data_IF_463070838542
#
_entry.id   IF_463070838542
#
_cell.length_a   1.000
_cell.length_b   1.000
_cell.length_c   1.000
_cell.angle_alpha   90.00
_cell.angle_beta   90.00
_cell.angle_gamma   90.00
#
_symmetry.space_group_name_H-M   'P 1'
#
loop_
_entity.id
_entity.type
_entity.pdbx_description
1 polymer ?
#
# COMPACT_ATOMS: atom_id res chain seq x y z
N UNK A 1 -11.13 31.11 -13.34
CA UNK A 1 -11.41 30.08 -14.72
C UNK A 1 -10.19 29.08 -14.91
N UNK A 2 -9.72 28.52 -13.80
CA UNK A 2 -8.93 27.35 -14.27
C UNK A 2 -9.47 26.10 -13.99
N UNK A 3 -10.53 25.90 -13.48
CA UNK A 3 -11.88 24.34 -13.21
C UNK A 3 -12.11 23.67 -14.47
N UNK A 4 -12.14 24.25 -15.53
CA UNK A 4 -12.91 24.04 -16.84
C UNK A 4 -11.61 22.86 -17.11
N UNK A 5 -10.56 22.89 -17.33
CA UNK A 5 -9.70 22.16 -18.14
C UNK A 5 -9.20 20.86 -17.47
N UNK A 6 -9.15 20.58 -16.56
CA UNK A 6 -9.61 19.07 -16.73
C UNK A 6 -10.49 18.35 -17.11
N UNK A 7 -11.49 18.92 -17.30
CA UNK A 7 -12.67 17.67 -18.07
C UNK A 7 -12.86 18.24 -19.20
N UNK A 8 -11.68 18.78 -19.96
CA UNK A 8 -11.11 18.82 -21.52
C UNK A 8 -10.14 18.24 -22.17
N UNK A 9 -9.33 17.11 -20.89
CA UNK A 9 -8.19 16.33 -21.40
C UNK A 9 -8.45 15.51 -22.16
N UNK A 10 -7.54 15.48 -23.60
CA UNK A 10 -8.11 14.18 -24.83
C UNK A 10 -7.87 12.97 -24.08
N UNK A 11 -7.34 12.75 -22.74
CA UNK A 11 -6.94 11.53 -21.78
C UNK A 11 -7.63 11.26 -20.81
N UNK A 12 -8.69 11.82 -20.57
CA UNK A 12 -9.74 11.71 -19.49
C UNK A 12 -11.16 9.83 -19.18
N UNK A 13 -10.84 10.01 -20.44
CA UNK A 13 -11.30 8.71 -20.61
C UNK A 13 -10.46 7.43 -19.89
N UNK A 14 -8.86 7.68 -20.38
CA UNK A 14 -7.87 6.71 -20.06
C UNK A 14 -7.81 6.75 -18.57
N UNK A 15 -7.44 7.83 -18.30
CA UNK A 15 -7.50 8.42 -16.67
C UNK A 15 -8.69 7.92 -15.81
N UNK A 16 -9.74 7.74 -16.38
CA UNK A 16 -10.74 6.91 -15.55
C UNK A 16 -10.96 5.89 -15.71
N UNK A 17 -10.76 5.15 -16.58
CA UNK A 17 -10.22 3.35 -16.80
C UNK A 17 -9.11 3.26 -16.07
N UNK A 18 -7.80 4.02 -15.80
CA UNK A 18 -6.73 3.61 -14.57
C UNK A 18 -7.19 3.74 -13.25
N UNK A 19 -8.35 5.22 -12.90
CA UNK A 19 -8.93 5.27 -11.61
C UNK A 19 -9.97 3.43 -11.13
N UNK A 20 -10.54 3.38 -12.19
CA UNK A 20 -11.66 2.77 -12.29
C UNK A 20 -10.74 0.81 -11.79
N UNK A 21 -9.62 0.57 -12.77
CA UNK A 21 -8.65 -0.43 -12.76
C UNK A 21 -8.60 -0.53 -10.92
N UNK A 22 -7.80 1.17 -10.60
CA UNK A 22 -7.54 1.10 -9.31
C UNK A 22 -8.29 0.88 -8.13
N UNK A 23 -9.20 0.86 -8.26
CA UNK A 23 -10.61 0.97 -7.28
C UNK A 23 -10.40 -1.00 -7.22
N UNK A 24 -10.49 -1.32 -8.45
CA UNK A 24 -11.12 -3.24 -8.69
C UNK A 24 -9.93 -3.78 -8.12
N UNK A 25 -8.55 -2.94 -8.18
CA UNK A 25 -7.20 -3.65 -7.63
C UNK A 25 -7.26 -3.73 -5.87
N UNK A 26 -8.00 -2.46 -5.60
CA UNK A 26 -8.58 -2.47 -4.50
C UNK A 26 -9.04 -3.28 -3.29
N UNK A 27 -10.11 -4.37 -4.37
CA UNK A 27 -10.73 -5.47 -4.11
C UNK A 27 -9.83 -6.85 -4.41
N UNK A 28 -9.41 -6.59 -5.40
CA UNK A 28 -8.64 -7.87 -5.76
C UNK A 28 -7.13 -8.19 -4.38
N UNK A 29 -6.99 -7.09 -4.21
CA UNK A 29 -5.65 -7.07 -2.89
C UNK A 29 -6.59 -8.26 -1.74
N UNK A 30 -7.16 -7.63 -1.15
CA UNK A 30 -8.43 -8.28 0.14
C UNK A 30 -8.86 -9.68 -0.53
N UNK A 31 -9.24 -9.84 -1.67
CA UNK A 31 -10.40 -11.13 -1.96
C UNK A 31 -10.28 -12.58 -1.99
N UNK A 32 -9.31 -12.44 -1.73
CA UNK A 32 -8.69 -14.32 -0.90
C UNK A 32 -9.10 -13.86 0.55
N UNK A 33 -8.28 -12.76 1.24
CA UNK A 33 -8.11 -12.83 2.85
C UNK A 33 -9.94 -12.86 3.38
N UNK A 34 -10.82 -11.92 2.37
CA UNK A 34 -12.11 -11.69 2.85
C UNK A 34 -12.84 -13.11 2.94
N UNK A 35 -12.12 -13.88 1.49
CA UNK A 35 -13.26 -14.97 1.56
C UNK A 35 -12.49 -16.23 2.20
N UNK A 36 -12.12 -16.07 3.16
CA UNK A 36 -10.82 -17.08 3.55
C UNK A 36 -11.60 -18.26 4.13
N UNK A 37 -12.65 -18.31 4.59
CA UNK A 37 -13.15 -19.11 5.23
C UNK A 37 -13.93 -20.26 3.91
N UNK A 38 -14.60 -19.81 3.21
CA UNK A 38 -15.27 -20.30 1.79
C UNK A 38 -14.32 -21.13 1.05
N UNK A 39 -13.11 -20.07 1.02
CA UNK A 39 -11.75 -21.01 0.10
C UNK A 39 -11.19 -22.07 0.49
N UNK A 40 -11.09 -22.05 2.15
CA UNK A 40 -10.67 -23.34 2.66
C UNK A 40 -11.25 -24.40 2.57
N UNK A 41 -12.37 -24.40 3.22
CA UNK A 41 -13.93 -24.91 2.83
C UNK A 41 -13.86 -25.42 1.50
N UNK A 42 -13.78 -24.92 0.23
CA UNK A 42 -14.07 -25.13 -1.07
C UNK A 42 -12.55 -26.07 -1.67
N UNK A 43 -11.51 -25.61 -1.06
CA UNK A 43 -9.93 -26.63 -1.25
C UNK A 43 -9.65 -27.45 0.04
N UNK A 44 -10.68 -27.60 0.58
CA UNK A 44 -10.27 -28.69 1.65
C UNK A 44 -9.02 -28.55 2.38
N UNK A 45 -8.65 -27.46 2.67
CA UNK A 45 -7.64 -26.32 3.73
C UNK A 45 -8.06 -26.15 4.88
N UNK A 46 -6.80 -25.23 5.56
CA UNK A 46 -7.19 -24.81 6.60
C UNK A 46 -6.72 -23.31 5.76
N UNK A 47 -6.38 -21.76 7.05
CA UNK A 47 -6.81 -20.69 6.98
C UNK A 47 -4.71 -20.57 6.53
N UNK A 48 -3.99 -21.52 7.10
CA UNK A 48 -2.67 -21.45 6.45
C UNK A 48 -2.31 -21.99 5.23
N UNK A 49 -3.30 -22.86 4.64
CA UNK A 49 -3.30 -23.19 3.38
C UNK A 49 -4.12 -21.70 2.21
N UNK A 50 -5.04 -20.96 2.78
CA UNK A 50 -5.17 -19.68 1.78
C UNK A 50 -3.94 -18.55 2.29
N UNK A 51 -3.66 -18.64 3.46
CA UNK A 51 -2.27 -17.65 3.64
C UNK A 51 -0.99 -17.64 2.35
N UNK A 52 -1.08 -19.52 2.17
CA UNK A 52 0.08 -19.72 1.15
C UNK A 52 -0.41 -19.36 -0.33
N UNK A 53 -1.95 -19.28 -0.72
CA UNK A 53 -2.46 -18.82 -1.89
C UNK A 53 -1.99 -17.34 -1.58
N UNK A 54 -2.34 -16.73 -0.95
CA UNK A 54 -1.87 -15.26 -0.98
C UNK A 54 -0.47 -14.52 -1.07
N UNK A 55 0.51 -15.94 -0.83
CA UNK A 55 1.49 -15.83 -1.01
C UNK A 55 1.93 -15.74 -2.60
N UNK A 56 1.01 -16.22 -2.96
CA UNK A 56 1.59 -16.42 -4.88
C UNK A 56 1.55 -15.01 -5.27
N UNK A 57 0.88 -14.26 -5.23
CA UNK A 57 0.43 -12.44 -5.56
C UNK A 57 1.63 -11.82 -5.01
N UNK A 58 2.60 -12.16 -4.45
CA UNK A 58 3.41 -11.39 -3.66
C UNK A 58 4.98 -11.69 -4.45
N UNK A 59 4.65 -13.51 -4.95
CA UNK A 59 5.61 -13.94 -5.77
C UNK A 59 5.41 -13.48 -7.42
N UNK A 60 4.41 -13.73 -7.30
CA UNK A 60 4.37 -13.24 -9.01
C UNK A 60 4.57 -11.52 -9.70
N UNK A 61 4.18 -10.69 -8.28
CA UNK A 61 4.74 -9.30 -8.21
C UNK A 61 6.25 -8.65 -8.18
N UNK A 62 7.22 -9.87 -7.13
CA UNK A 62 8.29 -9.45 -7.42
C UNK A 62 9.26 -10.27 -8.34
N UNK A 63 8.74 -11.12 -9.12
CA UNK A 63 9.40 -11.79 -10.46
C UNK A 63 8.97 -11.09 -11.57
N UNK A 64 7.61 -9.95 -11.99
CA UNK A 64 7.70 -9.31 -12.79
C UNK A 64 7.62 -8.23 -12.65
N UNK A 65 7.90 -6.85 -11.75
CA UNK A 65 8.13 -5.96 -11.65
C UNK A 65 9.16 -5.36 -13.08
N UNK A 66 10.47 -5.84 -12.80
CA UNK A 66 11.26 -5.21 -13.35
C UNK A 66 11.09 -5.55 -15.13
N UNK A 67 10.43 -6.86 -15.66
CA UNK A 67 10.25 -7.30 -16.73
C UNK A 67 9.14 -6.23 -17.31
N UNK A 68 8.11 -5.97 -16.29
CA UNK A 68 6.69 -5.13 -17.18
C UNK A 68 7.10 -3.66 -16.90
N UNK A 69 8.62 -2.91 -16.24
CA UNK A 69 8.75 -1.79 -16.44
C UNK A 69 8.99 -1.68 -18.08
N UNK A 70 10.00 -3.03 -18.59
CA UNK A 70 10.50 -3.08 -19.83
C UNK A 70 9.45 -2.65 -20.90
N UNK A 71 8.33 -3.77 -20.57
CA UNK A 71 7.17 -4.16 -21.41
C UNK A 71 6.65 -2.04 -21.69
N UNK A 72 6.50 -2.00 -20.62
CA UNK A 72 5.66 -0.60 -20.74
C UNK A 72 6.29 0.55 -21.39
N UNK A 73 7.60 0.28 -21.38
CA UNK A 73 8.53 1.55 -21.94
C UNK A 73 8.48 1.46 -23.39
N UNK A 74 8.40 -0.13 -23.57
CA UNK A 74 8.70 -0.46 -25.25
C UNK A 74 7.46 -0.30 -25.96
N UNK A 75 6.27 -0.93 -25.16
CA UNK A 75 5.23 -1.26 -26.05
C UNK A 75 4.03 -0.64 -25.58
N UNK A 76 4.37 0.58 -24.49
CA UNK A 76 3.42 1.49 -24.45
C UNK A 76 2.67 1.46 -23.47
N UNK A 77 2.03 2.53 -22.43
CA UNK A 77 1.48 2.29 -21.59
C UNK A 77 -0.18 1.77 -21.34
N UNK A 78 -0.05 1.96 -22.26
CA UNK A 78 -1.99 1.13 -22.73
C UNK A 78 -1.85 -0.46 -22.36
N UNK A 79 -0.30 -0.81 -23.14
CA UNK A 79 -0.29 -2.25 -23.43
C UNK A 79 -0.22 -2.96 -22.57
N UNK A 80 0.86 -2.25 -21.20
CA UNK A 80 1.17 -3.01 -19.90
C UNK A 80 -0.40 -3.02 -18.91
N UNK A 81 -1.28 -2.00 -19.16
CA UNK A 81 -2.29 -1.99 -18.45
C UNK A 81 -3.57 -2.91 -19.02
N UNK A 82 -3.18 -3.22 -19.95
CA UNK A 82 -4.41 -3.84 -20.23
C UNK A 82 -4.04 -5.50 -20.44
N UNK A 83 -2.90 -5.72 -20.59
CA UNK A 83 -2.29 -7.51 -19.85
C UNK A 83 -2.24 -7.40 -18.18
N UNK A 84 -2.60 -5.92 -17.42
CA UNK A 84 -2.54 -6.25 -16.30
C UNK A 84 -4.14 -6.69 -15.84
N UNK A 85 -5.14 -5.89 -16.63
CA UNK A 85 -6.50 -6.03 -16.59
C UNK A 85 -7.24 -7.36 -17.17
N UNK A 86 -6.26 -8.12 -18.31
CA UNK A 86 -7.12 -9.34 -18.34
C UNK A 86 -5.91 -10.51 -17.55
N UNK A 87 -5.16 -10.07 -16.67
CA UNK A 87 -4.55 -11.61 -15.69
C UNK A 87 -5.74 -11.26 -14.39
N UNK A 88 -5.80 -9.75 -14.50
CA UNK A 88 -7.22 -9.88 -13.04
C UNK A 88 -8.77 -10.16 -13.46
N UNK A 89 -9.30 -10.05 -14.55
CA UNK A 89 -10.07 -10.92 -15.59
C UNK A 89 -10.27 -12.51 -15.26
N UNK A 90 -8.71 -13.33 -15.61
CA UNK A 90 -8.47 -14.37 -15.16
C UNK A 90 -8.61 -14.79 -13.76
N UNK A 91 -7.86 -14.45 -13.22
CA UNK A 91 -8.54 -14.25 -11.90
C UNK A 91 -9.39 -14.19 -11.17
N UNK A 92 -10.76 -13.53 -11.38
CA UNK A 92 -11.52 -12.87 -10.89
C UNK A 92 -12.60 -14.02 -11.44
N UNK A 93 -12.51 -14.70 -12.50
CA UNK A 93 -12.99 -16.07 -12.93
C UNK A 93 -12.64 -17.69 -12.42
N UNK A 94 -11.19 -17.05 -12.35
CA UNK A 94 -10.71 -18.73 -12.46
C UNK A 94 -10.73 -19.30 -11.32
N UNK A 95 -10.78 -18.29 -10.02
CA UNK A 95 -10.72 -18.62 -8.42
C UNK A 95 -11.68 -19.53 -8.13
N UNK A 96 -13.18 -19.37 -8.52
CA UNK A 96 -14.75 -19.99 -8.49
C UNK A 96 -14.85 -21.64 -8.62
N UNK A 97 -13.76 -21.49 -9.96
CA UNK A 97 -14.04 -22.26 -11.00
C UNK A 97 -12.51 -23.59 -10.84
N UNK A 98 -11.86 -23.19 -9.99
CA UNK A 98 -10.50 -23.89 -9.79
C UNK A 98 -10.94 -25.27 -9.17
N UNK A 99 -10.38 -26.00 -9.94
CA UNK A 99 -10.28 -27.67 -9.07
C UNK A 99 -9.48 -27.88 -8.14
N UNK A 100 -8.21 -27.09 -7.82
CA UNK A 100 -7.10 -27.37 -6.49
C UNK A 100 -6.83 -25.90 -6.41
N UNK A 101 -6.04 -26.65 -4.97
CA UNK A 101 -5.36 -25.27 -4.56
C UNK A 101 -3.99 -25.02 -5.59
N UNK A 102 -3.52 -25.77 -6.28
CA UNK A 102 -2.30 -25.54 -7.19
C UNK A 102 -2.86 -24.64 -7.95
N UNK A 103 -4.06 -24.80 -8.96
CA UNK A 103 -4.11 -23.98 -10.08
C UNK A 103 -4.56 -22.63 -9.28
N UNK A 104 -5.24 -22.69 -8.24
CA UNK A 104 -5.61 -21.56 -7.05
C UNK A 104 -4.11 -20.79 -7.27
N UNK A 105 -3.22 -21.04 -6.62
CA UNK A 105 -2.04 -20.63 -6.59
C UNK A 105 -1.56 -20.18 -7.58
N UNK A 106 -1.64 -20.63 -8.84
CA UNK A 106 -1.21 -20.00 -10.12
C UNK A 106 -1.73 -19.35 -10.77
N UNK A 107 -3.19 -18.87 -10.25
CA UNK A 107 -4.07 -17.41 -10.67
C UNK A 107 -3.53 -16.53 -9.43
N UNK A 108 -3.19 -16.94 -8.41
CA UNK A 108 -3.03 -15.81 -7.29
C UNK A 108 -1.44 -15.00 -7.86
N UNK A 109 -0.32 -16.16 -8.38
CA UNK A 109 1.09 -15.04 -9.02
C UNK A 109 -0.10 -14.78 -10.17
N UNK A 110 -0.98 -14.88 -11.30
CA UNK A 110 -1.57 -14.22 -12.29
C UNK A 110 -1.01 -12.75 -11.46
N UNK A 111 -2.18 -12.32 -10.40
CA UNK A 111 -2.78 -11.21 -9.62
C UNK A 111 -1.58 -10.60 -9.80
N UNK A 112 -0.60 -11.29 -8.88
CA UNK A 112 0.88 -10.11 -8.63
C UNK A 112 1.40 -9.84 -10.24
N UNK A 113 1.43 -10.67 -10.96
CA UNK A 113 2.03 -10.21 -12.19
C UNK A 113 0.94 -8.57 -12.98
N UNK A 114 -0.14 -8.92 -12.72
CA UNK A 114 -1.21 -8.21 -13.09
C UNK A 114 -1.06 -6.93 -11.75
N UNK A 115 -0.55 -7.15 -10.95
CA UNK A 115 -0.55 -5.81 -10.47
C UNK A 115 0.87 -4.73 -10.89
N UNK A 116 2.17 -5.44 -10.65
CA UNK A 116 2.97 -5.16 -11.94
C UNK A 116 3.28 -4.66 -12.80
N UNK A 117 1.90 -5.27 -13.82
CA UNK A 117 1.52 -4.96 -15.41
C UNK A 117 0.61 -3.45 -15.01
N UNK A 118 -0.43 -3.53 -14.03
CA UNK A 118 -0.78 -2.28 -14.04
C UNK A 118 0.05 -0.81 -13.20
N UNK A 119 0.72 -1.70 -12.50
CA UNK A 119 1.45 -0.53 -11.71
C UNK A 119 2.32 0.44 -12.94
N UNK A 120 2.96 -0.16 -13.64
CA UNK A 120 4.54 0.02 -14.59
C UNK A 120 3.38 0.68 -15.85
N UNK A 121 2.35 0.39 -15.83
CA UNK A 121 1.63 0.94 -17.02
C UNK A 121 0.75 3.00 -16.41
N UNK A 122 0.10 2.68 -15.66
CA UNK A 122 -0.74 3.74 -14.79
C UNK A 122 -0.16 4.45 -13.96
N UNK A 123 0.85 4.24 -13.25
CA UNK A 123 1.58 5.61 -12.69
C UNK A 123 2.32 6.78 -13.92
N UNK A 124 3.10 6.05 -14.68
CA UNK A 124 3.28 6.62 -15.58
C UNK A 124 2.99 7.65 -16.68
N UNK A 125 1.34 6.92 -16.58
CA UNK A 125 0.78 7.31 -17.93
C UNK A 125 -0.41 8.70 -17.16
N UNK A 126 -0.46 8.90 -16.04
CA UNK A 126 -1.05 9.50 -14.84
C UNK A 126 -0.58 10.79 -14.98
N UNK A 127 1.35 10.57 -14.95
CA UNK A 127 1.97 11.86 -15.05
C UNK A 127 2.23 12.39 -15.99
N UNK A 128 2.03 11.54 -17.28
CA UNK A 128 2.38 11.87 -18.67
C UNK A 128 0.74 12.87 -18.97
N UNK A 129 -0.05 11.95 -18.32
CA UNK A 129 -1.35 13.39 -18.60
C UNK A 129 -1.53 14.35 -17.75
N UNK A 130 -0.98 14.46 -16.84
CA UNK A 130 -0.74 16.01 -15.89
C UNK A 130 0.49 15.79 -15.28
N UNK A 131 1.09 16.71 -16.25
CA UNK A 131 2.34 16.61 -15.55
C UNK A 131 2.56 17.89 -14.34
N UNK A 132 1.75 18.79 -14.49
CA UNK A 132 1.70 19.91 -13.50
C UNK A 132 1.29 19.57 -12.00
N UNK A 133 -0.02 18.59 -12.07
CA UNK A 133 -0.34 18.13 -11.00
C UNK A 133 -0.22 16.39 -10.43
N UNK A 134 1.19 15.85 -11.37
CA UNK A 134 1.33 14.77 -11.10
C UNK A 134 1.01 13.94 -9.89
N UNK A 135 1.54 14.44 -8.82
CA UNK A 135 1.59 14.24 -7.60
C UNK A 135 0.52 14.29 -6.94
N UNK A 136 -0.78 14.99 -7.10
CA UNK A 136 -2.12 14.94 -6.69
C UNK A 136 -2.61 13.65 -7.88
N UNK A 137 -2.70 13.33 -9.04
CA UNK A 137 -3.03 12.67 -9.46
C UNK A 137 -2.87 10.96 -9.42
N UNK A 138 -1.37 10.68 -9.07
CA UNK A 138 -0.97 9.79 -8.15
C UNK A 138 -1.60 9.37 -6.77
N UNK A 139 -1.46 10.22 -6.20
CA UNK A 139 -2.09 10.31 -4.77
C UNK A 139 -3.68 9.59 -5.06
N UNK A 140 -4.37 10.12 -6.22
CA UNK A 140 -5.73 9.30 -6.36
C UNK A 140 -5.85 7.93 -6.45
N UNK A 141 -4.74 7.48 -7.00
CA UNK A 141 -4.93 6.06 -6.76
C UNK A 141 -4.72 5.01 -5.80
N UNK A 142 -4.14 5.84 -4.63
CA UNK A 142 -4.22 5.27 -3.59
C UNK A 142 -5.55 5.30 -2.91
N UNK A 143 -6.26 6.95 -2.78
CA UNK A 143 -7.85 6.99 -2.27
C UNK A 143 -8.66 5.47 -3.09
N UNK A 144 -8.40 5.16 -4.62
CA UNK A 144 -9.40 4.52 -4.61
C UNK A 144 -8.90 2.87 -4.70
N UNK A 145 -7.53 2.26 -4.67
CA UNK A 145 -7.84 1.40 -4.15
C UNK A 145 -8.54 1.26 -2.28
N UNK A 146 -8.32 2.06 -1.76
CA UNK A 146 -8.64 1.87 -0.75
C UNK A 146 -10.25 2.22 -0.15
N UNK A 147 -10.76 3.04 -1.38
CA UNK A 147 -12.36 2.70 -1.56
C UNK A 147 -12.80 1.34 -1.79
N UNK A 148 -11.90 0.63 -2.94
CA UNK A 148 -12.13 -0.59 -3.41
C UNK A 148 -12.25 -1.74 -2.29
N UNK A 149 -11.06 -1.24 -1.10
CA UNK A 149 -11.41 -2.12 -0.17
C UNK A 149 -12.34 -1.89 1.14
N UNK A 150 -13.03 -0.35 0.90
CA UNK A 150 -13.58 -0.13 2.26
C UNK A 150 -14.83 -0.60 1.70
N UNK A 151 -15.37 -0.90 0.27
CA UNK A 151 -16.74 -1.43 -0.03
C UNK A 151 -16.63 -3.18 0.06
N UNK A 152 -15.73 -3.49 -0.75
CA UNK A 152 -16.00 -5.31 -0.82
C UNK A 152 -15.92 -6.06 0.74
N UNK A 153 -15.92 -5.67 1.60
CA UNK A 153 -16.04 -6.86 3.42
C UNK A 153 -17.51 -6.44 3.49
N UNK A 154 -18.33 -5.52 2.88
CA UNK A 154 -19.54 -4.87 3.06
C UNK A 154 -20.20 -5.78 1.62
N UNK A 155 -20.13 -6.37 0.69
CA UNK A 155 -20.42 -7.00 -0.25
C UNK A 155 -20.56 -8.89 -0.12
N UNK A 156 -18.92 -8.78 0.35
CA UNK A 156 -18.67 -10.00 1.50
C UNK A 156 -19.96 -10.51 2.32
N UNK A 157 -19.75 -9.76 3.02
CA UNK A 157 -20.42 -9.97 4.45
C UNK A 157 -22.35 -10.17 4.37
N UNK A 158 -22.47 -9.07 2.98
CA UNK A 158 -24.12 -9.13 2.52
C UNK A 158 -24.12 -10.31 2.12
N UNK A 159 -23.05 -11.30 0.76
CA UNK A 159 -23.68 -12.43 0.63
C UNK A 159 -23.82 -13.64 1.84
N UNK A 160 -22.52 -13.62 1.97
CA UNK A 160 -22.85 -14.34 3.50
C UNK A 160 -24.06 -14.23 4.39
N UNK A 161 -24.79 -13.44 4.71
CA UNK A 161 -26.04 -13.38 5.21
C UNK A 161 -26.90 -13.50 5.04
N UNK A 162 -27.06 -13.33 3.36
CA UNK A 162 -28.22 -13.70 2.54
C UNK A 162 -27.96 -15.04 2.25
N UNK A 163 -27.14 -16.09 2.46
CA UNK A 163 -26.59 -17.58 2.35
C UNK A 163 -26.57 -17.63 0.80
N UNK A 164 -26.35 -16.40 -0.18
CA UNK A 164 -25.96 -16.05 -1.47
C UNK A 164 -24.58 -16.85 -1.73
N UNK A 165 -24.21 -17.43 -2.46
CA UNK A 165 -22.79 -17.50 -3.07
C UNK A 165 -21.99 -17.24 -3.00
N UNK A 166 -20.89 -16.98 -2.19
CA UNK A 166 -19.80 -15.98 -2.24
C UNK A 166 -19.19 -16.12 -3.11
N UNK A 167 -18.98 -17.06 -4.00
CA UNK A 167 -18.60 -16.78 -5.87
C UNK A 167 -18.80 -15.39 -6.41
N UNK A 168 -19.97 -14.89 -6.38
CA UNK A 168 -20.59 -14.12 -6.62
C UNK A 168 -19.86 -12.32 -6.34
N UNK A 169 -19.15 -12.50 -5.15
CA UNK A 169 -18.55 -11.49 -4.47
C UNK A 169 -16.99 -11.68 -5.76
N UNK A 170 -16.24 -12.73 -5.99
CA UNK A 170 -15.22 -12.89 -6.98
C UNK A 170 -15.20 -12.66 -8.46
N UNK A 171 -16.66 -13.07 -8.78
CA UNK A 171 -16.93 -13.16 -10.20
C UNK A 171 -17.76 -11.57 -10.69
N UNK A 172 -18.62 -10.92 -9.53
CA UNK A 172 -18.84 -9.33 -10.36
C UNK A 172 -17.55 -8.45 -10.39
N UNK A 173 -15.85 -8.43 -9.65
CA UNK A 173 -14.87 -7.76 -10.09
C UNK A 173 -14.66 -7.54 -11.04
N UNK A 174 -14.59 -9.16 -11.55
CA UNK A 174 -13.98 -9.63 -12.86
C UNK A 174 -14.75 -9.87 -14.19
N UNK A 175 -15.71 -8.93 -14.00
CA UNK A 175 -17.18 -8.62 -14.95
C UNK A 175 -17.05 -7.17 -15.11
N UNK A 176 -16.39 -6.19 -13.93
CA UNK A 176 -16.39 -5.27 -13.97
C UNK A 176 -14.64 -4.43 -14.63
N UNK A 177 -13.43 -5.78 -14.23
CA UNK A 177 -12.58 -5.48 -15.23
C UNK A 177 -12.71 -5.65 -16.82
N UNK A 178 -13.53 -6.37 -17.07
CA UNK A 178 -14.22 -6.62 -18.22
C UNK A 178 -14.70 -5.11 -19.24
N UNK A 179 -15.61 -4.47 -18.25
CA UNK A 179 -16.27 -3.68 -18.90
C UNK A 179 -14.82 -2.19 -18.76
N UNK A 180 -14.03 -2.54 -17.67
CA UNK A 180 -13.05 -1.21 -17.62
C UNK A 180 -11.89 -1.29 -18.99
N UNK A 181 -11.90 -2.77 -19.55
CA UNK A 181 -10.92 -2.71 -20.17
C UNK A 181 -11.83 -2.27 -21.71
N UNK A 182 -12.67 -2.50 -22.04
CA UNK A 182 -13.64 -1.67 -22.87
C UNK A 182 -13.14 -0.20 -23.00
N UNK A 183 -13.44 0.62 -22.09
CA UNK A 183 -12.93 1.75 -21.47
C UNK A 183 -11.53 1.90 -22.50
N UNK A 184 -10.63 1.30 -21.56
CA UNK A 184 -9.38 1.68 -22.02
C UNK A 184 -9.00 1.02 -22.96
N UNK A 185 -9.35 0.04 -23.77
CA UNK A 185 -9.28 -0.17 -25.49
C UNK A 185 -9.26 0.98 -25.85
N UNK A 186 -10.15 1.67 -26.01
CA UNK A 186 -11.12 3.35 -26.93
C UNK A 186 -10.84 4.43 -26.25
N UNK A 187 -9.93 4.35 -25.39
CA UNK A 187 -9.42 5.70 -24.33
C UNK A 187 -8.23 6.01 -25.15
N UNK A 188 -7.80 7.10 -25.44
CA UNK A 188 -6.29 7.78 -25.80
C UNK A 188 -5.10 8.01 -24.40
N UNK A 189 -4.24 7.32 -24.94
CA UNK A 189 -2.94 8.12 -23.70
C UNK A 189 -2.07 8.58 -24.41
N UNK A 190 -1.54 9.60 -23.06
CA UNK A 190 -0.62 10.37 -23.71
C UNK A 190 0.77 9.63 -24.42
N UNK A 191 1.43 10.39 -24.88
CA UNK A 191 2.49 10.20 -25.95
C UNK A 191 3.96 10.00 -24.77
N UNK A 192 4.75 8.90 -24.97
CA UNK A 192 5.60 8.90 -23.99
C UNK A 192 6.37 9.98 -23.45
N UNK A 193 6.38 11.20 -23.25
CA UNK A 193 7.38 11.91 -23.32
C UNK A 193 8.28 11.95 -21.48
N UNK A 194 9.74 11.74 -22.18
CA UNK A 194 10.44 11.46 -20.90
C UNK A 194 11.12 13.16 -20.30
N UNK A 195 9.82 13.55 -19.62
CA UNK A 195 10.20 14.64 -19.02
C UNK A 195 11.39 14.11 -17.72
N UNK A 196 12.34 14.26 -18.04
CA UNK A 196 13.34 13.31 -16.71
C UNK A 196 13.77 14.96 -15.72
N UNK A 197 13.18 16.03 -16.21
CA UNK A 197 13.28 17.36 -15.17
C UNK A 197 12.89 17.98 -14.07
N UNK A 198 11.94 17.13 -13.61
CA UNK A 198 11.56 17.08 -12.50
C UNK A 198 12.89 17.12 -10.77
N UNK A 199 13.73 17.81 -11.15
CA UNK A 199 15.03 17.92 -10.01
C UNK A 199 14.51 18.75 -9.59
N UNK A 200 13.78 18.81 -8.30
CA UNK A 200 13.23 19.85 -7.67
C UNK A 200 14.34 19.82 -6.13
N UNK A 201 14.24 21.11 -6.65
CA UNK A 201 15.66 21.53 -5.58
C UNK A 201 15.90 21.22 -4.23
N UNK A 202 16.53 19.96 -4.09
CA UNK A 202 16.95 18.93 -3.09
C UNK A 202 17.78 19.63 -1.80
N UNK A 203 17.45 19.53 -0.72
CA UNK A 203 18.69 20.31 0.92
C UNK A 203 19.55 20.09 0.18
N UNK A 204 20.28 21.27 0.57
CA UNK A 204 21.85 20.95 0.71
C UNK A 204 22.66 19.82 1.38
N UNK A 205 23.14 19.05 1.21
CA UNK A 205 23.97 17.90 2.15
C UNK A 205 24.93 18.55 2.72
N UNK A 206 24.96 18.64 4.19
CA UNK A 206 26.57 18.46 4.95
C UNK A 206 27.28 17.69 4.63
N UNK A 207 26.87 16.18 4.87
CA UNK A 207 27.84 15.09 5.00
C UNK A 207 26.52 14.11 3.67
N UNK A 208 28.10 12.82 3.11
CA UNK A 208 27.53 11.99 2.01
C UNK A 208 26.56 10.80 3.10
N UNK A 209 25.35 10.69 2.80
CA UNK A 209 24.99 9.74 3.30
C UNK A 209 25.53 8.02 3.33
N UNK A 210 25.44 7.48 4.28
CA UNK A 210 26.45 6.00 4.47
C UNK A 210 25.11 5.14 3.26
N UNK A 211 25.64 4.23 2.28
CA UNK A 211 24.87 3.33 1.76
C UNK A 211 24.25 2.16 2.80
N UNK A 212 25.31 2.07 3.56
CA UNK A 212 24.74 0.76 4.61
C UNK A 212 24.06 1.19 5.59
N UNK A 213 23.90 2.70 6.10
CA UNK A 213 22.82 2.93 7.23
C UNK A 213 21.52 3.67 7.01
N UNK A 214 21.83 4.57 6.00
CA UNK A 214 20.72 5.24 5.72
C UNK A 214 19.80 4.27 4.95
N UNK A 215 20.43 3.62 3.50
CA UNK A 215 19.84 2.85 2.67
C UNK A 215 19.08 1.41 3.70
N UNK A 216 19.92 0.75 4.34
CA UNK A 216 19.25 -0.29 4.71
C UNK A 216 18.45 -0.04 6.06
N UNK A 217 18.60 0.93 6.72
CA UNK A 217 17.46 1.67 7.80
C UNK A 217 16.16 2.05 6.45
N UNK A 218 16.15 2.42 5.50
CA UNK A 218 14.99 2.89 5.04
C UNK A 218 14.36 1.89 4.48
N UNK A 219 15.28 0.68 4.13
CA UNK A 219 14.83 -0.65 3.12
C UNK A 219 13.98 -1.62 4.36
N UNK A 220 14.42 -1.18 5.50
CA UNK A 220 14.03 -2.28 6.63
C UNK A 220 12.74 -1.30 7.23
N UNK A 221 12.65 0.00 7.39
CA UNK A 221 11.58 0.26 7.32
C UNK A 221 10.54 0.01 6.52
N UNK A 222 10.63 0.12 4.70
CA UNK A 222 9.63 -0.06 4.05
C UNK A 222 9.54 -1.57 4.20
N UNK A 223 10.13 -2.65 4.30
CA UNK A 223 9.68 -4.51 4.43
C UNK A 223 8.60 -4.02 5.92
N UNK A 224 9.11 -3.28 6.77
CA UNK A 224 8.37 -3.81 8.62
C UNK A 224 7.12 -3.06 8.55
N UNK A 225 7.19 -1.93 7.44
CA UNK A 225 6.25 -1.09 8.06
C UNK A 225 4.86 -1.60 6.70
N UNK A 226 5.55 -2.49 5.82
CA UNK A 226 4.70 -2.86 4.77
C UNK A 226 3.79 -4.28 5.33
N UNK A 227 4.60 -4.72 6.26
CA UNK A 227 4.57 -6.27 6.99
C UNK A 227 3.42 -5.72 8.12
N UNK A 228 3.19 -4.90 8.79
CA UNK A 228 2.29 -4.47 9.95
C UNK A 228 1.22 -4.48 9.30
N UNK A 229 0.90 -2.96 7.90
CA UNK A 229 -0.47 -3.13 7.49
C UNK A 229 -0.88 -4.41 7.02
N UNK A 230 0.01 -5.41 6.19
CA UNK A 230 -0.62 -6.51 5.57
C UNK A 230 -0.97 -7.81 6.40
N UNK A 231 -0.20 -7.70 7.50
CA UNK A 231 -0.77 -8.24 8.65
C UNK A 231 -2.20 -8.49 8.69
N UNK A 232 -2.61 -7.18 9.54
CA UNK A 232 -4.06 -6.82 9.48
C UNK A 232 -4.91 -6.97 8.35
N UNK A 233 -4.21 -6.88 7.14
CA UNK A 233 -5.37 -6.59 5.80
C UNK A 233 -5.85 -8.23 6.03
N UNK A 234 -4.91 -9.02 5.84
CA UNK A 234 -5.12 -10.42 6.06
C UNK A 234 -5.47 -11.26 7.25
N UNK A 235 -5.29 -10.99 8.47
CA UNK A 235 -5.54 -11.82 9.61
C UNK A 235 -6.86 -11.15 10.58
N UNK A 236 -6.75 -9.43 10.39
CA UNK A 236 -7.61 -8.86 11.51
C UNK A 236 -8.79 -9.69 11.23
N UNK A 237 -9.98 -10.04 10.18
CA UNK A 237 -11.16 -10.39 10.72
C UNK A 237 -10.89 -11.88 11.15
N UNK A 238 -10.23 -12.53 11.33
CA UNK A 238 -9.99 -13.90 11.64
C UNK A 238 -9.70 -13.95 12.82
N UNK A 239 -9.17 -12.80 13.50
CA UNK A 239 -8.58 -12.65 14.54
C UNK A 239 -9.64 -11.84 15.62
N UNK A 240 -10.46 -11.08 15.01
CA UNK A 240 -11.48 -10.50 15.63
C UNK A 240 -12.56 -11.64 16.15
N UNK A 241 -12.82 -12.50 15.43
CA UNK A 241 -13.63 -13.94 15.51
C UNK A 241 -13.24 -14.31 16.89
N UNK A 242 -11.97 -14.83 16.81
CA UNK A 242 -11.72 -15.65 17.49
C UNK A 242 -11.28 -15.21 18.86
N UNK A 243 -11.05 -13.94 19.13
CA UNK A 243 -10.64 -13.33 20.55
C UNK A 243 -11.49 -11.91 20.78
N UNK A 244 -11.94 -11.39 19.97
CA UNK A 244 -13.12 -10.63 20.08
C UNK A 244 -14.47 -10.89 20.14
N UNK A 245 -14.99 -12.13 19.88
CA UNK A 245 -16.19 -13.05 20.01
C UNK A 245 -17.11 -12.14 18.76
N UNK A 246 -16.52 -11.47 17.75
CA UNK A 246 -17.25 -10.95 16.51
C UNK A 246 -17.77 -11.81 15.49
N UNK A 247 -18.81 -11.84 15.24
CA UNK A 247 -19.60 -12.53 13.92
C UNK A 247 -18.80 -12.51 12.90
N UNK A 248 -18.87 -13.64 12.10
CA UNK A 248 -17.97 -13.05 10.39
C UNK A 248 -18.11 -11.84 9.59
N UNK A 249 -19.27 -12.02 9.96
CA UNK A 249 -20.02 -10.59 8.77
C UNK A 249 -19.59 -9.48 9.37
N UNK A 250 -19.48 -9.00 10.50
CA UNK A 250 -18.88 -7.84 10.94
C UNK A 250 -17.49 -7.75 11.53
N UNK A 251 -17.30 -9.06 11.76
CA UNK A 251 -15.18 -9.11 11.71
C UNK A 251 -14.69 -8.83 9.98
N UNK A 252 -15.10 -8.81 9.22
CA UNK A 252 -15.11 -8.61 7.79
C UNK A 252 -15.10 -7.52 7.70
N UNK A 253 -16.15 -6.56 8.30
CA UNK A 253 -16.03 -5.05 8.15
C UNK A 253 -14.68 -4.12 9.20
N UNK A 254 -13.63 -5.20 9.80
CA UNK A 254 -12.58 -4.34 10.19
C UNK A 254 -11.87 -3.87 9.16
N UNK A 255 -12.00 -4.38 8.13
CA UNK A 255 -11.09 -3.88 6.99
C UNK A 255 -11.33 -2.94 6.11
N UNK A 256 -13.28 -2.72 6.05
CA UNK A 256 -13.50 -1.57 5.81
C UNK A 256 -13.16 0.12 6.70
N UNK A 257 -13.08 -0.25 8.04
CA UNK A 257 -12.68 0.53 8.91
C UNK A 257 -10.85 1.15 8.60
N UNK A 258 -9.97 0.09 8.34
CA UNK A 258 -8.71 0.41 8.09
C UNK A 258 -8.81 0.63 6.48
N UNK A 259 -9.65 0.24 5.64
CA UNK A 259 -9.31 1.14 4.38
C UNK A 259 -9.85 2.90 4.80
N UNK A 260 -10.67 3.17 5.44
CA UNK A 260 -11.54 4.34 5.75
C UNK A 260 -10.56 5.08 6.32
N UNK A 261 -9.44 4.44 7.42
CA UNK A 261 -8.23 5.34 7.80
C UNK A 261 -7.55 5.15 6.61
N UNK A 262 -6.79 4.63 6.25
CA UNK A 262 -5.90 4.61 5.33
C UNK A 262 -6.41 6.07 3.93
N UNK A 263 -7.83 6.35 3.84
CA UNK A 263 -8.27 6.90 2.77
C UNK A 263 -8.30 8.42 3.81
N UNK A 264 -8.69 8.44 4.82
CA UNK A 264 -8.28 9.74 5.97
C UNK A 264 -6.31 9.65 5.94
N UNK A 265 -6.32 9.12 5.98
CA UNK A 265 -4.10 9.41 5.84
C UNK A 265 -3.73 10.37 4.77
N UNK A 266 -4.55 9.78 3.45
CA UNK A 266 -4.42 10.02 2.22
C UNK A 266 -4.27 11.58 2.36
N UNK A 267 -5.81 12.35 2.39
CA UNK A 267 -6.44 13.38 2.53
C UNK A 267 -5.52 14.53 3.63
N UNK A 268 -5.29 13.46 5.16
CA UNK A 268 -4.81 14.47 5.86
C UNK A 268 -3.17 14.63 5.56
N UNK A 269 -2.67 13.68 5.04
CA UNK A 269 -0.87 14.12 4.43
C UNK A 269 -0.56 14.92 4.03
N UNK A 270 -1.57 14.45 2.58
CA UNK A 270 -1.82 15.20 1.34
C UNK A 270 -1.66 17.06 1.59
N UNK A 271 -2.38 17.05 3.01
CA UNK A 271 -2.32 18.66 3.35
C UNK A 271 -1.36 19.43 4.19
N UNK A 272 -0.86 18.04 5.39
CA UNK A 272 0.57 18.51 6.37
C UNK A 272 1.44 18.36 5.46
N UNK A 273 2.05 17.71 4.49
CA UNK A 273 3.09 17.94 4.15
C UNK A 273 3.43 19.26 2.81
N UNK A 274 2.41 19.97 2.18
CA UNK A 274 2.33 21.10 1.21
C UNK A 274 3.53 21.84 2.41
N UNK A 275 2.71 21.99 3.59
CA UNK A 275 3.97 23.01 4.10
C UNK A 275 4.37 22.73 5.72
N UNK A 276 3.16 22.15 6.34
CA UNK A 276 3.39 22.04 7.98
C UNK A 276 4.32 20.82 8.32
N UNK A 277 4.67 19.67 7.62
CA UNK A 277 5.47 18.39 8.20
C UNK A 277 5.87 17.44 6.98
N UNK A 278 7.15 17.58 7.42
CA UNK A 278 8.50 16.80 6.82
C UNK A 278 7.94 14.98 6.43
N UNK A 279 8.13 14.40 5.73
CA UNK A 279 8.01 13.01 5.23
C UNK A 279 8.79 11.99 6.30
N UNK A 280 9.86 12.59 6.59
CA UNK A 280 10.06 11.93 8.32
C UNK A 280 9.73 11.96 9.34
N UNK A 281 9.34 13.21 9.76
CA UNK A 281 8.32 13.00 10.65
C UNK A 281 7.00 12.53 11.29
N UNK A 282 6.96 12.33 9.92
CA UNK A 282 5.38 11.21 9.41
C UNK A 282 5.55 9.95 9.37
N UNK A 283 6.70 9.53 9.31
CA UNK A 283 6.83 7.78 9.12
C UNK A 283 7.42 7.89 10.60
N UNK A 284 7.63 8.66 11.58
CA UNK A 284 8.62 8.48 12.67
C UNK A 284 6.66 8.24 13.93
N UNK A 285 5.70 9.50 13.74
CA UNK A 285 5.09 9.35 14.36
C UNK A 285 4.17 8.20 13.93
N UNK A 286 3.78 7.84 12.75
CA UNK A 286 2.61 7.06 12.29
C UNK A 286 3.55 5.53 12.97
N UNK A 287 4.39 5.33 12.31
CA UNK A 287 4.83 4.04 12.96
C UNK A 287 5.15 3.98 14.87
N UNK A 288 4.77 4.74 15.54
CA UNK A 288 4.48 4.85 17.16
C UNK A 288 3.61 4.81 16.99
N UNK A 289 2.37 5.52 15.95
CA UNK A 289 0.90 5.10 16.41
C UNK A 289 0.82 3.30 16.21
N UNK A 290 1.50 3.00 15.01
CA UNK A 290 0.77 1.99 14.68
C UNK A 290 1.17 0.94 15.80
N UNK A 291 2.57 0.51 16.79
CA UNK A 291 3.41 0.37 17.66
C UNK A 291 1.88 0.28 19.18
N UNK A 292 1.37 1.42 19.41
CA UNK A 292 0.67 1.60 20.04
C UNK A 292 -0.34 0.86 19.65
N UNK A 293 -1.32 0.74 18.40
CA UNK A 293 -2.33 0.16 18.10
C UNK A 293 -2.05 -1.44 17.93
N UNK A 294 -1.59 -1.82 17.46
CA UNK A 294 -0.98 -3.20 17.31
C UNK A 294 -0.88 -3.57 19.43
N UNK A 295 -0.29 -2.97 19.55
CA UNK A 295 -0.33 -3.28 21.06
C UNK A 295 -1.62 -3.38 22.15
N UNK A 296 -2.53 -2.38 21.77
CA UNK A 296 -4.04 -2.40 22.01
C UNK A 296 -4.28 -3.37 21.88
N UNK A 297 -4.47 -4.05 20.51
CA UNK A 297 -5.42 -4.74 19.73
C UNK A 297 -5.15 -5.95 20.58
N UNK A 298 -3.33 -6.61 20.85
CA UNK A 298 -3.24 -7.51 21.63
C UNK A 298 -3.77 -7.89 22.74
N UNK A 299 -3.44 -6.60 23.82
CA UNK A 299 -3.78 -6.64 25.03
C UNK A 299 -5.47 -6.37 25.51
N UNK A 300 -6.20 -6.32 24.87
CA UNK A 300 -7.56 -5.60 24.80
C UNK A 300 -8.32 -5.99 23.54
N UNK A 301 -8.34 -7.30 23.42
CA UNK A 301 -8.90 -8.01 21.62
C UNK A 301 -10.48 -7.59 22.50
N UNK A 302 -11.53 -6.93 21.56
CA UNK A 302 -12.89 -6.70 21.44
C UNK A 302 -13.44 -5.95 20.29
N UNK A 303 -14.62 -6.00 19.94
CA UNK A 303 -14.68 -5.29 19.03
C UNK A 303 -14.64 -4.11 18.46
N UNK A 304 -14.86 -3.36 19.77
CA UNK A 304 -14.49 -1.79 19.64
C UNK A 304 -12.94 -1.67 19.25
N UNK A 305 -12.07 -2.12 19.89
CA UNK A 305 -10.73 -2.03 19.73
C UNK A 305 -10.16 -2.76 18.61
N UNK A 306 -10.99 -3.54 18.01
CA UNK A 306 -10.71 -3.98 16.72
C UNK A 306 -10.71 -3.50 15.82
N UNK A 307 -12.08 -2.87 15.43
CA UNK A 307 -12.86 -1.64 14.91
C UNK A 307 -11.70 -0.56 14.79
N UNK A 308 -11.35 -0.38 15.90
CA UNK A 308 -10.76 1.26 16.02
C UNK A 308 -8.87 1.39 15.84
N UNK A 309 -8.77 0.00 15.96
CA UNK A 309 -7.39 -0.45 15.73
C UNK A 309 -6.99 -0.56 14.76
N UNK A 310 -7.94 -1.31 13.67
CA UNK A 310 -8.13 -1.42 11.86
C UNK A 310 -8.20 -0.19 11.77
N UNK A 311 -8.79 1.21 12.23
CA UNK A 311 -8.89 2.25 11.50
C UNK A 311 -7.34 3.26 11.72
N UNK A 312 -6.79 2.82 12.76
CA UNK A 312 -5.23 3.70 13.47
C UNK A 312 -4.70 2.77 12.59
N UNK A 313 -4.31 1.34 12.39
CA UNK A 313 -3.01 0.94 11.31
C UNK A 313 -3.48 1.10 10.29
N UNK A 314 -4.93 1.45 9.73
CA UNK A 314 -5.04 2.04 8.14
C UNK A 314 -4.56 3.35 8.05
N UNK A 315 -4.94 4.10 8.93
CA UNK A 315 -4.34 5.75 9.40
C UNK A 315 -2.60 5.84 9.46
N UNK A 316 -2.20 4.96 10.15
CA UNK A 316 -0.52 5.38 10.50
C UNK A 316 0.25 4.27 9.22
N UNK A 317 0.12 3.16 8.97
CA UNK A 317 0.62 2.32 8.09
C UNK A 317 0.44 1.87 6.82
N UNK A 318 -0.89 2.10 5.87
CA UNK A 318 -1.78 2.46 5.03
C UNK A 318 -1.18 3.12 4.41
N UNK A 319 -1.97 4.48 4.98
CA UNK A 319 -2.21 5.88 4.00
C UNK A 319 -0.75 6.31 3.39
N UNK A 320 0.16 5.73 2.83
CA UNK A 320 1.05 6.15 2.11
C UNK A 320 2.51 6.55 2.48
N UNK A 321 2.53 6.17 3.77
CA UNK A 321 4.06 5.63 4.70
C UNK A 321 5.30 5.06 3.95
N UNK A 322 4.58 4.14 3.25
CA UNK A 322 5.46 3.44 2.34
C UNK A 322 6.36 4.31 1.11
N UNK A 323 5.01 5.15 0.66
CA UNK A 323 5.72 5.77 -0.51
C UNK A 323 6.35 7.20 -0.11
N UNK A 324 6.01 7.96 1.51
CA UNK A 324 6.99 8.38 2.44
C UNK A 324 8.24 8.04 2.58
N UNK A 325 8.16 6.93 2.96
CA UNK A 325 9.67 5.92 3.06
C UNK A 325 10.43 6.09 1.90
N UNK A 326 9.81 5.60 0.52
CA UNK A 326 10.56 6.08 -0.58
C UNK A 326 11.19 7.21 -0.84
N UNK A 327 10.08 8.34 -0.73
CA UNK A 327 9.80 9.53 -0.96
C UNK A 327 11.87 9.99 -0.28
N UNK A 328 11.86 9.44 1.24
CA UNK A 328 12.79 9.87 2.16
C UNK A 328 13.97 9.26 1.72
N UNK A 329 14.44 7.97 1.05
CA UNK A 329 15.31 7.47 0.42
C UNK A 329 15.83 8.07 -0.78
N UNK A 330 15.02 8.48 -1.61
CA UNK A 330 15.38 9.10 -3.37
C UNK A 330 15.87 10.53 -2.54
N UNK A 331 16.13 10.99 -1.64
CA UNK A 331 16.28 12.07 -1.59
C UNK A 331 17.69 12.22 -0.53
N UNK A 332 17.81 11.33 0.05
CA UNK A 332 19.54 10.96 0.80
C UNK A 332 20.46 10.17 -0.52
N UNK A 333 19.68 9.75 -1.39
CA UNK A 333 20.80 9.04 -2.76
C UNK A 333 20.27 9.73 -4.14
N UNK A 334 19.76 11.00 -4.55
CA UNK A 334 19.66 11.30 -5.55
C UNK A 334 20.42 11.64 -6.85
N UNK A 335 21.49 10.84 -6.87
CA UNK A 335 22.34 10.15 -7.78
C UNK A 335 21.72 8.61 -8.15
N UNK A 336 20.98 8.10 -7.51
CA UNK A 336 20.61 6.69 -7.98
C UNK A 336 19.11 6.62 -7.72
N UNK A 337 18.34 7.32 -7.94
CA UNK A 337 16.98 7.45 -7.49
C UNK A 337 16.06 6.20 -8.11
N UNK A 338 16.31 5.93 -9.14
CA UNK A 338 15.54 4.73 -9.92
C UNK A 338 16.50 3.44 -9.16
N UNK A 339 17.46 2.97 -8.91
CA UNK A 339 17.83 1.88 -8.22
C UNK A 339 17.49 1.78 -6.63
N UNK A 340 17.36 2.46 -6.10
CA UNK A 340 17.10 2.99 -4.99
C UNK A 340 15.44 2.56 -4.61
N UNK A 341 14.62 3.34 -5.46
CA UNK A 341 13.28 3.04 -5.92
C UNK A 341 12.80 1.56 -6.00
N UNK A 342 13.63 0.94 -6.83
CA UNK A 342 13.40 -0.24 -7.50
C UNK A 342 13.80 -1.24 -6.19
N UNK A 343 14.82 -1.29 -5.43
CA UNK A 343 15.29 -2.30 -4.37
C UNK A 343 14.26 -2.26 -3.22
N UNK A 344 14.27 -0.61 -2.87
CA UNK A 344 12.26 -0.82 -2.00
C UNK A 344 11.54 -1.51 -2.26
N UNK A 345 11.04 -1.14 -3.44
CA UNK A 345 9.83 -1.99 -4.08
C UNK A 345 9.64 -3.26 -4.41
N UNK A 346 11.55 -4.26 -4.56
CA UNK A 346 11.31 -5.17 -4.46
C UNK A 346 11.64 -5.90 -3.72
N UNK A 347 11.88 -4.78 -1.89
CA UNK A 347 11.85 -5.65 -0.92
C UNK A 347 10.43 -5.64 -0.18
N UNK A 348 9.98 -4.67 -1.06
CA UNK A 348 7.93 -4.64 -0.54
C UNK A 348 7.44 -5.73 -1.13
N UNK A 349 8.00 -6.20 -2.27
CA UNK A 349 7.85 -7.80 -2.98
C UNK A 349 7.77 -8.88 -2.43
N UNK A 350 9.12 -8.73 -2.17
CA UNK A 350 9.50 -10.12 -0.48
C UNK A 350 9.07 -10.47 0.44
N UNK A 351 8.56 -9.13 1.36
CA UNK A 351 7.51 -9.44 2.29
C UNK A 351 6.60 -9.95 2.08
N UNK A 352 5.25 -9.18 0.64
CA UNK A 352 4.42 -9.59 0.20
C UNK A 352 4.21 -11.31 -0.25
N UNK A 353 5.73 -11.85 -0.23
CA UNK A 353 5.74 -12.81 -0.69
C UNK A 353 5.71 -14.09 0.63
N UNK A 354 6.52 -13.50 1.80
CA UNK A 354 6.87 -14.23 2.54
C UNK A 354 6.41 -14.19 4.02
N UNK A 355 5.66 -12.65 3.94
CA UNK A 355 4.64 -12.46 5.34
C UNK A 355 3.41 -13.65 5.12
N UNK A 356 3.14 -14.17 4.38
CA UNK A 356 1.94 -14.80 4.05
C UNK A 356 2.33 -16.37 5.05
N UNK A 357 2.93 -16.66 4.09
CA UNK A 357 3.69 -18.23 4.38
C UNK A 357 3.74 -18.36 5.87
N UNK A 358 4.81 -17.03 6.55
CA UNK A 358 5.19 -17.08 8.14
C UNK A 358 3.87 -16.73 8.44
N UNK A 359 2.97 -15.98 8.54
CA UNK A 359 2.03 -15.77 9.44
C UNK A 359 0.78 -17.13 9.01
N UNK A 360 0.72 -17.36 7.73
CA UNK A 360 0.05 -18.68 8.10
C UNK A 360 0.66 -20.05 8.65
N UNK A 361 1.91 -20.06 9.04
CA UNK A 361 2.24 -20.79 9.94
C UNK A 361 2.22 -21.08 11.63
N UNK A 362 2.13 -19.72 11.69
CA UNK A 362 1.44 -19.48 13.10
C UNK A 362 0.28 -19.16 13.36
N UNK A 363 -0.69 -19.20 12.45
CA UNK A 363 -1.93 -19.64 12.30
C UNK A 363 -2.37 -20.91 12.84
N UNK A 364 -1.84 -21.60 12.52
CA UNK A 364 -1.71 -23.21 12.66
C UNK A 364 -1.75 -23.82 14.37
N UNK A 365 -0.57 -22.61 14.98
CA UNK A 365 -0.21 -22.67 16.46
C UNK A 365 -1.36 -21.93 16.64
N UNK A 366 -1.43 -20.52 17.19
CA UNK A 366 -2.29 -19.20 17.58
C UNK A 366 -2.29 -18.35 16.85
N UNK A 367 -3.16 -17.79 16.69
CA UNK A 367 -3.66 -16.48 15.96
C UNK A 367 -2.94 -15.34 16.37
N UNK A 368 -3.06 -15.41 17.61
CA UNK A 368 -2.42 -14.57 18.74
C UNK A 368 -1.14 -14.08 18.44
N UNK A 369 -0.33 -14.89 17.89
CA UNK A 369 1.30 -14.81 17.79
C UNK A 369 1.35 -14.22 16.35
N UNK A 370 0.01 -14.08 15.41
CA UNK A 370 0.55 -13.20 14.32
C UNK A 370 0.13 -11.71 15.03
N UNK A 371 -0.51 -11.55 15.28
CA UNK A 371 -0.47 -9.81 16.21
C UNK A 371 0.57 -9.65 16.86
N UNK A 372 1.74 -10.63 17.57
CA UNK A 372 2.77 -10.57 18.25
C UNK A 372 3.49 -10.03 17.75
N UNK A 373 3.79 -10.82 16.44
CA UNK A 373 4.59 -10.50 15.05
C UNK A 373 4.67 -9.38 14.43
N UNK A 374 3.61 -8.74 14.35
CA UNK A 374 2.64 -7.48 13.87
C UNK A 374 3.72 -6.54 14.75
N UNK A 375 3.11 -6.49 15.90
CA UNK A 375 4.29 -5.44 16.98
C UNK A 375 5.32 -5.58 17.02
N UNK A 376 5.64 -6.74 16.84
CA UNK A 376 7.25 -6.89 16.05
C UNK A 376 7.85 -5.80 15.01
N UNK A 377 6.88 -5.94 13.97
CA UNK A 377 7.33 -5.39 12.57
C UNK A 377 7.30 -3.33 13.06
N UNK A 378 5.82 -3.17 13.84
CA UNK A 378 5.85 -1.83 13.96
C UNK A 378 6.84 -1.26 15.06
N UNK A 379 7.46 -2.03 16.25
CA UNK A 379 8.43 -1.93 16.56
C UNK A 379 9.82 -1.71 15.49
N UNK A 380 10.10 -2.35 14.73
CA UNK A 380 10.94 -2.05 13.71
C UNK A 380 11.33 -1.08 12.81
N UNK A 381 9.82 -0.85 12.74
CA UNK A 381 9.54 0.09 11.62
C UNK A 381 10.02 1.43 12.59
N UNK A 382 9.45 1.39 13.57
CA UNK A 382 9.73 2.57 14.73
C UNK A 382 11.25 3.27 14.66
N UNK A 383 11.80 2.08 15.02
CA UNK A 383 13.26 2.29 15.50
C UNK A 383 13.91 2.39 14.12
N UNK A 384 13.93 1.90 13.41
CA UNK A 384 14.43 2.21 11.90
C UNK A 384 14.13 3.88 11.21
N UNK A 385 12.84 3.84 11.30
CA UNK A 385 12.18 5.85 10.98
C UNK A 385 12.85 6.34 11.94
N UNK A 386 13.23 5.85 13.09
CA UNK A 386 13.58 7.12 14.36
C UNK A 386 15.49 7.22 13.79
N UNK A 387 15.75 6.09 13.47
CA UNK A 387 17.21 6.14 12.75
C UNK A 387 17.05 7.18 11.60
N UNK A 388 16.43 6.74 10.62
CA UNK A 388 16.66 7.46 9.31
C UNK A 388 16.19 8.96 9.89
N UNK A 389 15.13 9.39 10.48
CA UNK A 389 15.11 10.85 11.18
C UNK A 389 16.45 12.07 11.92
N UNK A 390 16.66 10.49 12.46
CA UNK A 390 17.88 11.75 13.12
C UNK A 390 19.43 11.47 12.38
N UNK A 391 19.37 10.66 11.35
CA UNK A 391 20.45 10.48 10.05
C UNK A 391 19.82 11.80 9.03
N UNK A 392 18.40 11.89 9.15
CA UNK A 392 18.15 12.88 7.88
C UNK A 392 18.69 14.25 8.46
N UNK A 393 18.77 14.45 9.91
CA UNK A 393 18.93 16.38 10.20
C UNK A 393 20.51 16.36 10.22
N UNK A 394 21.37 15.08 10.41
CA UNK A 394 22.75 15.25 9.99
C UNK A 394 23.28 15.42 8.88
N UNK A 395 22.68 14.58 8.22
CA UNK A 395 22.98 14.86 6.63
C UNK A 395 22.56 16.53 5.89
N UNK A 396 21.30 16.18 5.82
CA UNK A 396 20.87 17.69 5.36
C UNK A 396 20.78 19.19 6.30
N UNK A 397 21.59 20.13 5.42
CA UNK A 397 20.81 21.39 6.03
C UNK A 397 19.92 21.96 5.69
N UNK A 398 19.20 21.76 6.90
CA UNK A 398 17.57 22.19 7.07
C UNK A 398 17.80 24.12 7.12
N UNK A 399 17.51 24.38 6.61
CA UNK A 399 17.66 25.94 7.11
C UNK A 399 16.63 26.29 8.10
N UNK A 400 17.26 27.50 9.12
CA UNK A 400 16.39 27.95 10.48
C UNK A 400 14.97 28.32 9.96
N UNK A 401 14.65 28.56 8.84
CA UNK A 401 13.33 29.73 8.40
C UNK A 401 12.38 28.21 7.62
N UNK A 402 13.13 27.20 7.74
CA UNK A 402 11.62 26.02 7.31
C UNK A 402 10.78 25.84 8.78
N UNK A 403 9.80 26.17 8.58
CA UNK A 403 9.13 26.19 9.47
C UNK A 403 7.86 25.37 9.72
N UNK A 404 8.56 23.98 8.94
CA UNK A 404 7.75 22.61 9.23
C UNK A 404 8.05 22.17 10.28
N UNK A 405 6.99 21.32 11.25
CA UNK A 405 7.53 20.96 12.07
C UNK A 405 8.82 19.69 12.38
N UNK A 406 9.39 19.99 13.44
CA UNK A 406 10.80 19.38 13.60
C UNK A 406 11.58 20.35 13.87
N UNK A 407 11.81 21.92 13.38
CA UNK A 407 12.47 22.15 14.17
C UNK A 407 12.29 23.36 15.48
N UNK A 408 11.21 23.35 15.93
CA UNK A 408 10.73 23.88 17.08
C UNK A 408 11.30 23.32 18.36
N UNK A 409 11.35 21.88 18.18
CA UNK A 409 11.76 21.08 19.48
C UNK A 409 13.16 21.33 19.81
N UNK A 410 14.07 21.24 18.72
CA UNK A 410 15.70 21.07 18.71
C UNK A 410 15.98 22.69 18.55
N UNK A 411 15.38 24.13 18.49
CA UNK A 411 15.90 25.52 18.69
C UNK A 411 15.13 25.80 19.92
N UNK A 412 14.59 25.22 20.58
CA UNK A 412 14.16 25.56 22.13
C UNK A 412 15.88 25.01 22.85
N UNK A 413 16.42 24.05 22.65
CA UNK A 413 17.86 23.63 22.90
C UNK A 413 18.91 24.34 23.01
N UNK A 414 18.67 25.24 21.85
CA UNK A 414 19.45 26.15 21.60
C UNK A 414 19.48 28.07 21.84
N UNK A 415 18.19 28.03 22.18
CA UNK A 415 17.79 29.62 23.01
C UNK A 415 17.94 29.33 24.19
N UNK A 416 18.30 28.33 24.78
CA UNK A 416 18.77 28.82 26.57
C UNK A 416 20.01 28.46 26.40
N UNK A 417 21.06 28.28 25.88
CA UNK A 417 22.59 28.26 25.38
C UNK A 417 22.92 29.69 24.80
N UNK A 418 22.54 30.85 24.93
CA UNK A 418 23.03 31.84 24.41
C UNK A 418 23.27 33.03 25.40
N UNK A 419 24.85 32.97 25.42
CA UNK A 419 24.85 33.57 26.65
C UNK A 419 24.29 35.54 26.60
N UNK A 420 23.68 36.11 27.36
CA UNK A 420 23.18 37.60 27.83
C UNK A 420 24.46 38.30 27.41
N UNK A 421 24.78 38.32 26.94
CA UNK A 421 25.69 40.11 26.84
C UNK A 421 25.15 41.02 26.90
N UNK A 422 25.15 41.55 28.17
CA UNK A 422 25.04 43.07 28.54
C UNK A 422 25.55 44.06 28.50
#
# INVERSE_FOLDING_TARGET
MSQNKAFNSPFLLAVIGIYLSYFLHGISVITLAQNMTSLAAKFGTDNAGIAYLISGIGLGRLVSILFFGVISDKFGRRVSILIGVALYVLFFFGIPSSPNLIVAFILAVCVGVANAALDTGAYPALMEAYPKTSGSAVILLKAMISFGQMFYPVLVGYLLTSNIWYGYGIVLPGIAFLLVSLLIVRSKFPSQTADANAIKDLPQMNQKPLAWLEGVASIVFGVAIFSTFYVIVVWMPKYAVAYAGMAETDALKTISYYSMGSLVCVFVFALLLKSMVRPVWANVFNSALAVVASTVIYLYPSALVCNIGAFVIGFSAAGGLLQLGVSVMSEFFPKSKAKVTSLYMLMGGLANFVIPIITGYLSKIELKYIILLDIGFAVVSLLTAFIVFVRYYKVFNIPENDVRMGENMFSMKNASNRPSHS
#
